data_IF_076238476988
#
_entry.id   IF_076238476988
#
_cell.length_a   1.000
_cell.length_b   1.000
_cell.length_c   1.000
_cell.angle_alpha   90.00
_cell.angle_beta   90.00
_cell.angle_gamma   90.00
#
_symmetry.space_group_name_H-M   'P 1'
#
loop_
_entity.id
_entity.type
_entity.pdbx_description
1 polymer ?
#
# COMPACT_ATOMS: atom_id res chain seq x y z
N UNK A 1 17.19 16.50 16.13
CA UNK A 1 18.00 15.93 16.88
C UNK A 1 17.79 14.61 17.51
N UNK A 2 18.22 13.60 17.82
CA UNK A 2 18.17 12.05 18.09
C UNK A 2 18.22 12.16 19.39
N UNK A 3 18.08 13.00 20.04
CA UNK A 3 18.86 12.98 21.85
C UNK A 3 18.17 12.04 22.50
N UNK A 4 16.81 11.92 22.40
CA UNK A 4 15.76 10.74 22.70
C UNK A 4 16.44 9.19 23.02
N UNK A 5 17.07 8.84 21.64
CA UNK A 5 17.74 7.60 21.02
C UNK A 5 18.98 7.15 22.07
N UNK A 6 19.52 8.78 21.72
CA UNK A 6 21.13 8.23 22.80
C UNK A 6 20.98 8.01 24.27
N UNK A 7 19.98 7.68 24.87
CA UNK A 7 20.03 7.38 26.38
C UNK A 7 19.12 6.06 27.04
N UNK A 8 18.84 5.28 25.84
CA UNK A 8 18.40 3.36 25.60
C UNK A 8 20.03 3.10 26.12
N UNK A 9 19.49 1.99 26.98
CA UNK A 9 20.45 1.08 27.64
C UNK A 9 20.70 -0.06 26.52
N UNK A 10 22.12 -0.19 26.24
CA UNK A 10 22.35 -1.28 25.27
C UNK A 10 22.36 -1.16 23.71
N UNK A 11 22.36 -0.13 23.39
CA UNK A 11 22.16 0.66 21.82
C UNK A 11 23.35 0.32 21.47
N UNK A 12 23.61 -0.27 20.54
CA UNK A 12 24.77 -0.95 19.65
C UNK A 12 25.67 -0.57 18.90
N UNK A 13 25.39 1.04 19.31
CA UNK A 13 26.32 2.22 18.61
C UNK A 13 26.11 3.72 19.45
N UNK A 14 27.31 4.65 19.46
CA UNK A 14 27.16 5.44 20.30
C UNK A 14 26.76 6.37 19.34
N UNK A 15 25.41 6.99 19.64
CA UNK A 15 24.74 8.10 18.91
C UNK A 15 25.39 9.65 18.91
N UNK A 16 26.13 9.88 20.41
CA UNK A 16 26.20 10.94 20.57
C UNK A 16 28.10 11.22 20.14
N UNK A 17 28.62 10.15 19.54
CA UNK A 17 29.86 10.54 19.42
C UNK A 17 30.19 10.34 17.81
N UNK A 18 29.29 9.94 16.95
CA UNK A 18 29.27 9.97 15.67
C UNK A 18 28.49 10.59 15.20
N UNK A 19 28.66 11.79 13.75
CA UNK A 19 28.11 12.31 12.91
C UNK A 19 26.69 11.61 12.44
N UNK A 20 25.25 12.25 12.26
CA UNK A 20 24.69 11.77 11.77
C UNK A 20 24.19 11.69 10.21
N UNK A 21 24.02 11.03 8.89
CA UNK A 21 23.80 11.50 7.89
C UNK A 21 22.07 11.81 8.21
N UNK A 22 22.01 13.20 7.73
CA UNK A 22 20.34 13.43 7.48
C UNK A 22 20.10 13.95 6.01
N UNK A 23 19.08 13.26 5.96
CA UNK A 23 18.28 13.55 4.91
C UNK A 23 17.27 14.55 5.08
N UNK A 24 17.09 15.85 4.20
CA UNK A 24 16.07 16.67 4.24
C UNK A 24 15.18 17.21 3.18
N UNK A 25 14.21 16.47 3.06
CA UNK A 25 12.70 16.76 2.09
C UNK A 25 12.32 18.01 2.47
N UNK A 26 12.34 18.84 1.26
CA UNK A 26 11.44 20.27 1.98
C UNK A 26 10.13 20.83 0.66
N UNK A 27 9.22 20.84 0.84
CA UNK A 27 8.72 21.67 -0.35
C UNK A 27 8.20 23.24 0.28
N UNK A 28 7.80 23.48 -0.36
CA UNK A 28 7.46 25.42 -0.37
C UNK A 28 5.42 24.68 -0.04
N UNK A 29 4.54 25.49 0.36
CA UNK A 29 3.01 25.26 0.60
C UNK A 29 2.55 24.25 1.09
N UNK A 30 1.40 23.92 1.50
CA UNK A 30 0.33 23.59 2.26
C UNK A 30 0.60 21.90 1.97
N UNK A 31 1.19 21.03 3.21
CA UNK A 31 1.71 19.79 3.08
C UNK A 31 0.50 18.61 2.31
N UNK A 32 -1.01 19.27 2.70
CA UNK A 32 -2.00 18.39 1.88
C UNK A 32 -2.16 18.21 1.06
N UNK A 33 -1.54 19.33 0.11
CA UNK A 33 -2.07 19.48 -1.57
C UNK A 33 -0.99 18.71 -2.36
N UNK A 34 0.47 18.32 -1.55
CA UNK A 34 1.19 17.85 -2.13
C UNK A 34 1.62 16.96 -1.33
N UNK A 35 1.60 15.21 -0.98
CA UNK A 35 2.00 14.91 0.64
C UNK A 35 3.82 14.19 -0.05
N UNK A 36 4.18 14.26 1.09
CA UNK A 36 5.30 13.26 1.08
C UNK A 36 5.57 12.24 1.35
N UNK A 37 5.84 11.04 0.34
CA UNK A 37 5.62 9.57 0.84
C UNK A 37 7.21 9.34 0.28
N UNK A 38 7.73 8.44 1.21
CA UNK A 38 8.99 7.73 0.98
C UNK A 38 8.83 6.17 1.30
N UNK A 39 9.91 5.50 0.59
CA UNK A 39 9.67 4.14 0.06
C UNK A 39 11.22 3.80 0.96
N UNK A 40 11.45 3.32 1.67
CA UNK A 40 12.62 2.39 2.10
C UNK A 40 13.01 0.76 1.75
N UNK A 41 13.89 0.27 1.47
CA UNK A 41 14.16 -1.03 0.42
C UNK A 41 15.40 -0.82 1.22
N UNK A 42 15.64 -2.44 2.37
CA UNK A 42 16.46 -2.62 3.01
C UNK A 42 17.25 -3.27 1.50
N UNK A 43 18.15 -3.09 2.18
CA UNK A 43 19.45 -4.19 0.85
C UNK A 43 20.98 -4.21 1.51
N UNK A 44 21.44 -5.56 0.69
CA UNK A 44 23.19 -5.75 1.13
C UNK A 44 23.43 -5.86 -0.13
N UNK A 45 24.77 -5.86 0.29
CA UNK A 45 26.04 -6.55 -0.85
C UNK A 45 25.44 -7.19 -1.69
N UNK A 46 25.05 -8.93 -1.08
CA UNK A 46 24.41 -9.98 -1.18
C UNK A 46 23.05 -9.79 -2.20
N UNK A 47 22.48 -9.00 -1.36
CA UNK A 47 20.82 -8.66 -1.79
C UNK A 47 20.44 -7.24 -2.12
N UNK A 48 21.31 -6.80 -3.45
CA UNK A 48 20.89 -5.44 -3.71
C UNK A 48 19.31 -5.27 -4.00
N UNK A 49 19.05 -3.94 -4.42
CA UNK A 49 18.25 -3.08 -4.16
C UNK A 49 17.10 -3.62 -5.85
N UNK A 50 15.71 -3.94 -5.43
CA UNK A 50 15.05 -5.05 -5.97
C UNK A 50 13.94 -3.61 -6.70
N UNK A 51 14.18 -2.42 -6.44
CA UNK A 51 13.34 -1.20 -7.06
C UNK A 51 14.36 -0.87 -8.12
N UNK A 52 12.81 -0.62 -8.95
CA UNK A 52 13.87 -0.24 -10.64
C UNK A 52 13.00 0.91 -10.83
N UNK A 53 11.94 1.50 -10.14
CA UNK A 53 11.16 3.26 -10.22
C UNK A 53 10.20 3.18 -9.26
N UNK A 54 10.59 4.01 -8.55
CA UNK A 54 9.12 5.00 -7.78
C UNK A 54 8.43 6.02 -9.14
N UNK A 55 7.18 6.19 -8.99
CA UNK A 55 6.91 6.92 -9.89
C UNK A 55 5.48 7.95 -9.17
N UNK A 56 5.42 9.20 -8.81
CA UNK A 56 3.93 9.73 -8.51
C UNK A 56 2.85 9.34 -10.08
N UNK A 57 1.90 8.90 -9.40
CA UNK A 57 0.82 9.02 -10.36
C UNK A 57 -0.75 9.83 -9.57
N UNK A 58 -1.48 10.54 -10.45
CA UNK A 58 -2.26 11.21 -9.83
C UNK A 58 -3.80 10.45 -10.36
N UNK A 59 -4.68 10.91 -9.13
CA UNK A 59 -6.34 10.05 -9.71
C UNK A 59 -6.44 10.92 -10.71
N UNK A 60 -7.48 10.05 -11.74
CA UNK A 60 -8.04 10.54 -12.37
C UNK A 60 -9.74 11.34 -12.03
N UNK A 61 -9.94 10.91 -11.07
CA UNK A 61 -10.91 11.55 -10.13
C UNK A 61 -10.25 12.82 -9.13
N UNK A 62 -10.85 13.68 -9.17
CA UNK A 62 -10.73 15.41 -8.04
C UNK A 62 -10.79 15.01 -6.80
N UNK A 63 -9.19 13.78 -6.47
CA UNK A 63 -9.20 13.80 -5.06
C UNK A 63 -7.91 14.28 -4.38
N UNK A 64 -8.49 15.46 -3.79
CA UNK A 64 -7.50 16.62 -2.69
C UNK A 64 -7.15 15.32 -1.62
N UNK A 65 -5.73 15.61 -1.13
CA UNK A 65 -5.00 14.72 -0.22
C UNK A 65 -4.42 13.39 -0.79
N UNK A 66 -4.56 13.42 -1.50
CA UNK A 66 -4.21 11.76 -3.12
C UNK A 66 -2.84 11.90 -2.90
N UNK A 67 -2.11 10.79 -2.84
CA UNK A 67 -0.58 10.33 -2.71
C UNK A 67 -1.05 8.57 -3.21
N UNK A 68 -0.63 8.90 -4.73
CA UNK A 68 -0.40 8.17 -5.39
C UNK A 68 0.92 7.31 -6.06
N UNK A 69 1.19 6.23 -5.77
CA UNK A 69 2.88 5.77 -6.01
C UNK A 69 2.94 4.19 -7.04
N UNK A 70 3.35 4.19 -7.95
CA UNK A 70 3.38 3.27 -8.58
C UNK A 70 5.39 2.52 -8.15
N UNK A 71 5.43 1.87 -7.66
CA UNK A 71 6.88 1.11 -6.81
C UNK A 71 7.00 -0.33 -7.95
N UNK A 72 7.75 -0.12 -9.25
CA UNK A 72 8.23 -1.02 -10.05
C UNK A 72 9.40 -1.93 -9.57
N UNK A 73 9.35 -3.06 -9.70
CA UNK A 73 10.09 -4.12 -9.24
C UNK A 73 11.36 -4.41 -10.54
N UNK A 74 12.26 -4.63 -10.47
CA UNK A 74 13.21 -5.58 -11.64
C UNK A 74 13.31 -6.40 -11.91
N UNK A 75 12.36 -7.71 -11.19
CA UNK A 75 11.53 -8.56 -11.67
C UNK A 75 10.16 -8.51 -12.01
N UNK A 76 9.78 -7.17 -12.25
CA UNK A 76 8.54 -7.11 -12.58
C UNK A 76 7.94 -6.86 -12.00
N UNK A 77 7.24 -7.22 -10.90
CA UNK A 77 6.65 -6.59 -9.99
C UNK A 77 6.34 -5.20 -9.91
N UNK A 78 4.78 -4.79 -10.08
CA UNK A 78 4.16 -3.91 -9.92
C UNK A 78 3.42 -3.33 -9.02
N UNK A 79 3.75 -2.45 -8.22
CA UNK A 79 2.63 -2.06 -6.69
C UNK A 79 2.19 -0.76 -7.21
N UNK A 80 0.70 -0.84 -7.41
CA UNK A 80 0.12 0.65 -7.19
C UNK A 80 -0.33 0.76 -5.87
N UNK A 81 0.05 1.78 -5.21
CA UNK A 81 0.05 2.22 -3.62
C UNK A 81 -1.37 3.65 -3.97
N UNK A 82 -2.36 3.40 -3.19
CA UNK A 82 -3.27 4.52 -3.00
C UNK A 82 -3.13 5.03 -1.75
N UNK A 83 -2.71 6.32 -1.43
CA UNK A 83 -3.20 6.96 -0.49
C UNK A 83 -4.25 7.94 -0.11
N UNK A 84 -5.10 8.27 0.71
CA UNK A 84 -5.90 9.22 0.63
C UNK A 84 -6.49 9.56 1.86
N UNK A 85 -6.39 10.95 1.85
CA UNK A 85 -6.72 11.65 3.62
C UNK A 85 -8.02 11.80 4.22
N UNK A 86 -9.08 10.75 3.34
CA UNK A 86 -10.69 10.37 3.55
C UNK A 86 -10.57 9.33 2.98
N UNK A 87 -11.07 8.23 3.89
CA UNK A 87 -12.07 7.09 3.49
C UNK A 87 -13.47 7.01 2.28
N UNK A 88 -13.70 8.01 2.58
CA UNK A 88 -15.34 8.49 1.62
C UNK A 88 -14.65 9.01 0.39
N UNK A 89 -13.58 9.40 -0.04
CA UNK A 89 -13.60 9.88 -1.39
C UNK A 89 -12.82 8.02 -2.01
N UNK A 90 -13.05 9.02 -3.34
CA UNK A 90 -12.64 7.73 -4.28
C UNK A 90 -11.84 8.41 -5.51
N UNK A 91 -10.59 7.10 -5.46
CA UNK A 91 -9.31 7.76 -6.04
C UNK A 91 -9.86 6.73 -7.36
N UNK A 92 -9.58 7.02 -8.70
CA UNK A 92 -9.04 5.91 -9.78
C UNK A 92 -7.80 6.33 -10.77
N UNK A 93 -7.32 5.09 -11.06
CA UNK A 93 -5.99 5.07 -11.80
C UNK A 93 -6.48 4.21 -12.74
N UNK A 94 -6.16 4.42 -14.05
CA UNK A 94 -5.87 3.02 -15.00
C UNK A 94 -6.86 1.90 -14.44
N UNK A 95 -8.40 2.16 -13.99
CA UNK A 95 -9.54 1.29 -14.03
C UNK A 95 -9.07 0.62 -12.85
N UNK A 96 -8.76 1.05 -12.22
CA UNK A 96 -8.45 0.74 -10.52
C UNK A 96 -9.23 1.60 -9.61
N UNK A 97 -10.24 1.15 -9.28
CA UNK A 97 -11.81 2.30 -8.36
C UNK A 97 -11.34 1.93 -7.26
N UNK A 98 -10.71 2.99 -5.93
CA UNK A 98 -10.62 2.51 -4.70
C UNK A 98 -11.40 3.30 -4.05
N UNK A 99 -11.85 3.25 -2.82
CA UNK A 99 -12.82 4.19 -1.61
C UNK A 99 -11.94 3.78 -0.52
N UNK A 100 -11.26 4.50 -0.12
CA UNK A 100 -10.53 3.97 1.31
C UNK A 100 -9.31 4.88 1.48
N UNK A 101 -9.01 4.79 2.81
CA UNK A 101 -7.55 5.68 3.32
C UNK A 101 -6.78 5.04 2.30
N UNK A 102 -6.58 4.30 2.47
CA UNK A 102 -5.13 2.98 1.80
C UNK A 102 -5.65 2.07 0.96
N UNK A 103 -4.42 1.84 -0.03
CA UNK A 103 -5.09 0.87 -0.96
C UNK A 103 -3.65 0.25 -1.43
N UNK A 104 -3.64 -0.84 -2.02
CA UNK A 104 -2.60 -1.69 -2.61
C UNK A 104 -3.13 -3.05 -4.00
N UNK A 105 -2.67 -2.48 -5.02
CA UNK A 105 -2.92 -3.32 -6.15
C UNK A 105 -1.75 -3.68 -6.88
N UNK A 106 -0.51 -5.18 -6.69
CA UNK A 106 0.23 -5.70 -6.72
C UNK A 106 -0.44 -6.60 -7.90
N UNK A 107 0.85 -6.78 -8.64
CA UNK A 107 0.80 -8.04 -9.68
C UNK A 107 2.32 -8.19 -9.88
N UNK A 108 2.44 -9.38 -9.68
CA UNK A 108 3.99 -9.69 -10.15
C UNK A 108 4.33 -10.35 -11.38
N UNK A 109 5.51 -10.44 -11.82
CA UNK A 109 5.45 -11.38 -13.41
C UNK A 109 5.11 -12.59 -13.61
N UNK A 110 4.32 -13.52 -12.77
CA UNK A 110 3.77 -14.71 -12.84
C UNK A 110 2.38 -14.63 -12.43
N UNK A 111 1.75 -13.42 -12.05
CA UNK A 111 0.46 -13.09 -12.51
C UNK A 111 -0.28 -13.32 -11.22
N UNK A 112 0.88 -13.59 -10.00
CA UNK A 112 -0.20 -13.36 -8.92
C UNK A 112 0.09 -12.09 -8.58
N UNK A 113 -0.94 -11.81 -7.70
CA UNK A 113 -1.66 -10.38 -7.38
C UNK A 113 -1.91 -10.68 -5.56
N UNK A 114 -2.06 -9.25 -5.28
CA UNK A 114 -1.92 -8.99 -4.16
C UNK A 114 -3.21 -7.69 -4.27
N UNK A 115 -4.18 -7.61 -3.63
CA UNK A 115 -5.14 -6.43 -3.07
C UNK A 115 -5.44 -6.12 -1.66
N UNK A 116 -5.10 -5.49 -1.42
CA UNK A 116 -4.94 -4.88 0.34
C UNK A 116 -6.30 -3.50 -0.02
N UNK A 117 -7.15 -3.35 0.65
CA UNK A 117 -8.10 -2.35 1.32
C UNK A 117 -8.39 -1.79 2.41
N UNK A 118 -7.47 -0.72 2.58
CA UNK A 118 -7.35 -0.16 4.27
C UNK A 118 -8.19 0.59 4.77
N UNK A 119 -8.76 0.54 5.80
CA UNK A 119 -9.93 1.30 6.20
C UNK A 119 -10.90 2.06 5.10
N UNK A 120 -11.22 1.01 4.35
CA UNK A 120 -12.23 1.21 3.07
C UNK A 120 -13.31 0.20 2.99
N UNK A 121 -14.13 0.63 1.89
CA UNK A 121 -15.35 -0.16 1.75
C UNK A 121 -15.38 -0.84 0.38
N UNK A 122 -14.69 0.08 -0.72
CA UNK A 122 -14.37 -0.76 -1.75
C UNK A 122 -12.94 -0.73 -2.98
N UNK A 123 -12.74 -1.55 -3.38
CA UNK A 123 -11.67 -1.49 -4.29
C UNK A 123 -12.29 -2.58 -5.36
N UNK A 124 -11.99 -2.05 -6.84
CA UNK A 124 -12.08 -2.56 -7.90
C UNK A 124 -11.34 -2.05 -9.21
N UNK A 125 -10.69 -3.65 -9.78
CA UNK A 125 -10.19 -3.79 -11.01
C UNK A 125 -10.53 -4.51 -11.79
N UNK A 126 -9.80 -4.74 -13.22
CA UNK A 126 -10.80 -5.87 -13.79
C UNK A 126 -10.82 -6.87 -13.58
N UNK A 127 -9.59 -7.92 -12.49
CA UNK A 127 -9.64 -9.65 -11.91
C UNK A 127 -10.51 -8.97 -10.75
N UNK A 128 -10.73 -8.23 -10.24
CA UNK A 128 -11.08 -8.35 -8.71
C UNK A 128 -12.05 -7.24 -8.26
N UNK A 129 -13.03 -7.60 -7.40
CA UNK A 129 -13.72 -6.40 -6.13
C UNK A 129 -13.99 -7.00 -5.31
N UNK A 130 -13.91 -6.05 -4.35
CA UNK A 130 -14.05 -6.19 -2.80
C UNK A 130 -14.82 -4.80 -2.63
N UNK A 131 -16.04 -5.48 -1.88
CA UNK A 131 -16.94 -4.44 -1.00
C UNK A 131 -17.38 -4.61 0.04
N UNK A 132 -17.25 -3.56 1.05
CA UNK A 132 -17.66 -3.90 2.37
C UNK A 132 -19.05 -2.78 2.99
N UNK A 133 -19.61 -3.48 3.81
CA UNK A 133 -20.52 -2.32 4.08
C UNK A 133 -20.57 -1.24 4.87
N UNK A 134 -19.46 -1.33 5.84
CA UNK A 134 -18.74 -0.43 6.79
C UNK A 134 -17.03 -0.32 6.47
N UNK A 135 -16.48 0.73 7.14
CA UNK A 135 -14.97 0.76 6.72
C UNK A 135 -14.26 -0.63 7.44
N UNK A 136 -13.39 -1.16 6.91
CA UNK A 136 -12.44 -2.36 7.48
C UNK A 136 -11.23 -2.48 6.17
N UNK A 137 -10.27 -3.68 6.72
CA UNK A 137 -9.54 -4.03 6.28
C UNK A 137 -9.74 -5.59 5.25
N UNK A 138 -9.51 -5.73 4.18
CA UNK A 138 -9.42 -6.70 3.26
C UNK A 138 -8.23 -7.16 2.44
N UNK A 139 -7.62 -8.00 2.92
CA UNK A 139 -6.36 -8.49 2.36
C UNK A 139 -7.36 -9.99 0.77
N UNK A 140 -6.55 -9.76 -0.42
CA UNK A 140 -7.21 -10.50 -1.02
C UNK A 140 -5.87 -11.10 -2.18
N UNK A 141 -5.48 -12.38 -2.11
CA UNK A 141 -4.06 -12.77 -2.47
C UNK A 141 -4.33 -13.90 -3.47
N UNK A 142 -4.13 -13.85 -5.01
CA UNK A 142 -3.64 -14.61 -5.53
C UNK A 142 -2.42 -15.26 -5.65
N UNK A 143 -1.84 -17.04 -5.17
CA UNK A 143 -0.66 -17.06 -5.04
C UNK A 143 -1.08 -18.68 -5.83
N UNK A 144 0.33 -18.99 -6.64
CA UNK A 144 0.32 -20.05 -7.52
C UNK A 144 -1.37 -20.94 -7.95
N UNK A 145 -2.34 -19.57 -8.49
CA UNK A 145 -3.64 -19.78 -9.15
C UNK A 145 -4.67 -19.50 -7.82
N UNK A 146 -4.28 -20.18 -7.07
CA UNK A 146 -5.35 -19.99 -5.90
C UNK A 146 -5.64 -18.82 -5.07
N UNK A 147 -6.82 -18.07 -4.84
CA UNK A 147 -7.28 -17.31 -3.64
C UNK A 147 -7.55 -17.10 -2.49
N UNK A 148 -6.43 -16.48 -1.35
CA UNK A 148 -6.95 -16.31 -0.43
C UNK A 148 -7.72 -14.80 0.19
N UNK A 149 -8.20 -15.29 1.17
CA UNK A 149 -9.18 -13.55 1.73
C UNK A 149 -8.93 -13.43 3.01
N UNK A 150 -8.57 -12.51 3.81
CA UNK A 150 -9.25 -12.39 4.85
C UNK A 150 -9.79 -10.70 4.82
N UNK A 151 -10.39 -10.66 6.47
CA UNK A 151 -10.95 -9.68 6.08
C UNK A 151 -11.43 -9.33 8.02
N UNK A 152 -11.27 -7.64 8.06
CA UNK A 152 -11.81 -7.81 9.66
C UNK A 152 -13.59 -7.24 10.17
N UNK A 153 -13.87 -7.23 8.28
CA UNK A 153 -15.54 -7.05 8.44
C UNK A 153 -16.04 -7.94 7.49
N UNK A 154 -17.12 -8.39 7.29
CA UNK A 154 -17.91 -8.77 6.45
C UNK A 154 -17.63 -8.17 5.08
N UNK A 155 -17.54 -9.10 4.05
CA UNK A 155 -17.06 -8.49 2.70
C UNK A 155 -17.80 -9.21 1.75
N UNK A 156 -17.89 -8.94 0.49
CA UNK A 156 -18.24 -9.54 -0.72
C UNK A 156 -16.39 -9.21 -1.30
N UNK A 157 -16.28 -10.38 -1.81
CA UNK A 157 -15.42 -10.38 -2.79
C UNK A 157 -15.21 -11.17 -4.06
N UNK A 158 -15.35 -10.45 -5.56
CA UNK A 158 -15.53 -11.03 -6.32
C UNK A 158 -14.68 -11.03 -7.63
N UNK A 159 -14.32 -12.33 -8.14
CA UNK A 159 -13.27 -12.68 -9.13
C UNK A 159 -14.02 -12.79 -10.33
N UNK A 160 -13.28 -11.88 -11.08
CA UNK A 160 -13.71 -11.88 -12.50
C UNK A 160 -13.59 -12.81 -13.63
N UNK A 161 -13.11 -14.22 -13.50
CA UNK A 161 -12.34 -14.85 -14.57
C UNK A 161 -13.00 -15.94 -13.57
N UNK A 162 -13.98 -15.92 -12.74
CA UNK A 162 -14.45 -17.05 -12.49
C UNK A 162 -15.81 -17.33 -11.96
N UNK A 163 -16.66 -15.95 -11.65
CA UNK A 163 -18.36 -15.74 -10.88
C UNK A 163 -18.50 -16.08 -9.64
N UNK A 164 -16.87 -16.43 -8.83
CA UNK A 164 -17.29 -16.85 -7.40
C UNK A 164 -17.33 -15.45 -6.78
N UNK A 165 -18.21 -15.51 -6.13
CA UNK A 165 -18.10 -14.79 -4.45
C UNK A 165 -17.57 -15.40 -3.55
N UNK A 166 -16.71 -14.86 -2.72
CA UNK A 166 -15.95 -15.15 -1.77
C UNK A 166 -16.38 -14.60 -0.32
N UNK A 167 -17.27 -14.95 0.14
CA UNK A 167 -17.87 -14.39 1.65
C UNK A 167 -16.50 -14.39 2.80
N UNK A 168 -16.12 -13.14 2.53
CA UNK A 168 -14.85 -13.09 4.09
C UNK A 168 -15.40 -13.31 5.61
N UNK A 169 -15.21 -14.45 6.31
CA UNK A 169 -16.00 -14.28 7.52
C UNK A 169 -15.34 -15.40 8.22
N UNK A 170 -14.39 -14.92 8.72
CA UNK A 170 -13.81 -15.60 10.13
C UNK A 170 -13.15 -14.55 10.49
N UNK A 171 -13.60 -14.60 11.88
CA UNK A 171 -13.31 -13.76 13.16
C UNK A 171 -12.68 -14.92 13.62
N UNK A 172 -11.24 -15.28 14.07
CA UNK A 172 -11.08 -16.23 15.04
C UNK A 172 -9.30 -15.78 15.21
N UNK A 173 -9.49 -15.01 16.52
CA UNK A 173 -8.26 -15.05 17.37
C UNK A 173 -7.82 -16.31 18.35
N UNK A 174 -7.21 -17.13 18.15
CA UNK A 174 -6.61 -18.08 19.03
C UNK A 174 -6.01 -17.30 20.37
#
# INVERSE_FOLDING_TARGET
MCEGLSRAPGMPYKIKEQPMLTFVARQKGEAWRRPFVVVYEPSTKTEPSHIESVNYFKAQTNADGFAGICVKSKKGRIDHIFSQESAAASATYKGIDVTATYAVCSVDANGNRLYFLGDGTRLRSSELFIETKQKGNVVAEKKNGQWHVHATVPCKVCISSSGVFLRGSQFEYE
#
